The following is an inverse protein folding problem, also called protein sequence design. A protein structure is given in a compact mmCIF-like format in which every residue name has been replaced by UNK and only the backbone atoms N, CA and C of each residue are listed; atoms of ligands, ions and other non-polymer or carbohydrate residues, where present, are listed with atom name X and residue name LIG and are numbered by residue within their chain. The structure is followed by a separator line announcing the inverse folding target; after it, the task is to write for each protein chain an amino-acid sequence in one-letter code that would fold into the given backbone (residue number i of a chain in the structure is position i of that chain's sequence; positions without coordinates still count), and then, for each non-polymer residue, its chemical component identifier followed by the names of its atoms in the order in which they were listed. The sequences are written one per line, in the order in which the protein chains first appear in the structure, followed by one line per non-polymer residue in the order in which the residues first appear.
data_IF_687845604052
#
_entry.id   IF_687845604052
#
_cell.length_a   1.000
_cell.length_b   1.000
_cell.length_c   1.000
_cell.angle_alpha   90.00
_cell.angle_beta   90.00
_cell.angle_gamma   90.00
#
_symmetry.space_group_name_H-M   'P 1'
#
loop_
_entity.id
_entity.type
_entity.pdbx_description
1 polymer ?
#
# COMPACT_ATOMS: atom_id res chain seq x y z
N UNK A 1 -62.41 -33.01 -31.33
CA UNK A 1 -62.72 -33.84 -30.15
C UNK A 1 -61.83 -33.85 -29.26
N UNK A 2 -61.30 -32.97 -28.09
CA UNK A 2 -61.74 -33.27 -26.69
C UNK A 2 -60.06 -34.37 -25.94
N UNK A 3 -59.00 -33.36 -25.84
CA UNK A 3 -59.08 -33.06 -24.42
C UNK A 3 -58.16 -34.88 -24.02
N UNK A 4 -56.32 -33.89 -23.37
CA UNK A 4 -57.07 -33.10 -22.06
C UNK A 4 -54.91 -33.13 -21.46
N UNK A 5 -55.41 -31.74 -20.72
CA UNK A 5 -54.27 -31.71 -19.71
C UNK A 5 -54.20 -32.26 -18.82
N UNK A 6 -52.81 -32.61 -18.55
CA UNK A 6 -52.28 -32.87 -17.16
C UNK A 6 -51.34 -31.96 -17.13
N UNK A 7 -51.46 -31.72 -15.64
CA UNK A 7 -50.12 -30.37 -15.51
C UNK A 7 -49.20 -30.62 -14.92
N UNK A 8 -48.57 -29.84 -14.30
CA UNK A 8 -47.17 -29.90 -13.88
C UNK A 8 -46.62 -29.94 -12.09
N UNK A 9 -46.92 -31.05 -11.73
CA UNK A 9 -46.09 -30.56 -10.32
C UNK A 9 -45.35 -31.89 -10.01
N UNK A 10 -44.09 -31.96 -10.24
CA UNK A 10 -43.11 -32.61 -9.58
C UNK A 10 -41.43 -31.51 -9.52
N UNK A 11 -41.08 -31.31 -8.16
CA UNK A 11 -39.69 -30.85 -7.97
C UNK A 11 -39.42 -29.23 -7.81
N UNK A 12 -40.26 -29.14 -6.46
CA UNK A 12 -40.13 -28.13 -5.79
C UNK A 12 -39.60 -29.28 -4.42
N UNK A 13 -38.07 -29.49 -4.52
CA UNK A 13 -37.64 -29.76 -3.32
C UNK A 13 -37.54 -28.98 -2.34
N UNK A 14 -37.87 -29.11 -1.16
CA UNK A 14 -37.28 -27.99 -0.10
C UNK A 14 -36.24 -28.24 0.69
N UNK A 15 -35.08 -27.05 0.13
CA UNK A 15 -34.56 -26.83 0.38
C UNK A 15 -34.73 -26.33 1.94
N UNK A 16 -34.51 -26.82 2.73
CA UNK A 16 -34.49 -26.52 4.15
C UNK A 16 -33.04 -25.87 3.95
N UNK A 17 -33.05 -24.57 4.06
CA UNK A 17 -31.23 -23.63 4.49
C UNK A 17 -31.08 -24.10 5.82
N UNK A 18 -29.57 -24.98 5.96
CA UNK A 18 -29.64 -24.84 7.45
C UNK A 18 -28.91 -23.93 8.74
N UNK A 19 -29.55 -23.17 9.59
CA UNK A 19 -29.11 -22.11 10.09
C UNK A 19 -27.87 -21.82 10.24
N UNK A 20 -27.26 -20.39 9.75
CA UNK A 20 -25.59 -20.56 9.69
C UNK A 20 -25.56 -20.87 11.00
N UNK A 21 -24.23 -20.90 11.08
CA UNK A 21 -22.93 -21.61 12.46
C UNK A 21 -23.23 -20.26 12.89
N UNK A 22 -23.18 -20.47 14.35
CA UNK A 22 -23.21 -19.72 15.31
C UNK A 22 -21.79 -19.02 15.25
N UNK A 23 -21.90 -17.07 15.27
CA UNK A 23 -20.86 -16.17 14.92
C UNK A 23 -19.50 -16.84 15.66
N UNK A 24 -18.47 -17.04 15.61
CA UNK A 24 -17.35 -17.37 16.55
C UNK A 24 -17.15 -15.89 17.15
N UNK A 25 -17.01 -16.56 19.10
CA UNK A 25 -16.67 -16.03 20.00
C UNK A 25 -15.68 -14.60 19.83
N UNK A 26 -15.59 -13.32 19.47
CA UNK A 26 -15.04 -12.30 19.83
C UNK A 26 -13.89 -12.30 20.93
N UNK A 27 -12.62 -12.78 19.84
CA UNK A 27 -11.29 -13.11 21.14
C UNK A 27 -10.99 -11.68 21.35
N UNK A 28 -10.87 -11.57 22.71
CA UNK A 28 -10.55 -9.89 23.24
C UNK A 28 -9.13 -10.13 22.16
N UNK A 29 -8.91 -9.09 21.28
CA UNK A 29 -7.32 -9.03 21.02
C UNK A 29 -6.94 -8.04 21.80
N UNK A 30 -5.85 -8.50 22.96
CA UNK A 30 -5.14 -7.90 23.11
C UNK A 30 -4.22 -7.03 22.46
N UNK A 31 -4.53 -5.52 22.40
CA UNK A 31 -3.91 -4.26 21.29
C UNK A 31 -2.16 -4.56 21.50
N UNK A 32 -1.95 -5.51 20.53
CA UNK A 32 -0.32 -5.33 20.36
C UNK A 32 -0.15 -3.99 19.81
N UNK A 33 0.53 -2.99 20.13
CA UNK A 33 0.68 -1.74 19.39
C UNK A 33 1.36 -2.33 18.38
N UNK A 34 0.89 -2.20 16.92
CA UNK A 34 2.06 -2.18 15.75
C UNK A 34 2.89 -1.10 15.52
N UNK A 35 3.73 -1.82 14.70
CA UNK A 35 4.98 -0.72 13.97
C UNK A 35 4.93 0.30 14.19
N UNK A 36 4.04 0.65 13.20
CA UNK A 36 3.78 2.26 12.38
C UNK A 36 3.13 3.06 14.00
N UNK A 37 2.18 2.58 14.67
CA UNK A 37 1.79 3.22 16.02
C UNK A 37 2.90 3.42 16.84
N UNK A 38 3.84 2.47 16.69
CA UNK A 38 4.85 3.00 18.13
C UNK A 38 5.75 3.64 17.25
N UNK A 39 6.05 3.59 16.23
CA UNK A 39 7.18 4.58 15.37
C UNK A 39 6.64 6.12 15.30
N UNK A 40 4.95 6.14 14.98
CA UNK A 40 4.58 7.73 15.68
C UNK A 40 4.85 8.34 17.16
N UNK A 41 4.55 7.24 17.84
CA UNK A 41 4.83 7.88 19.31
C UNK A 41 6.16 8.06 19.29
N UNK A 42 7.15 7.27 18.70
CA UNK A 42 8.73 7.51 19.11
C UNK A 42 8.97 8.92 18.13
N UNK A 43 8.66 9.28 16.89
CA UNK A 43 8.81 10.60 17.01
C UNK A 43 8.19 11.61 16.95
N UNK A 44 6.85 11.24 17.76
CA UNK A 44 6.16 12.87 18.26
C UNK A 44 6.69 12.53 19.82
N UNK A 45 7.48 11.66 20.42
CA UNK A 45 8.47 12.14 21.93
C UNK A 45 9.69 12.50 21.66
N UNK A 46 9.95 12.36 20.49
CA UNK A 46 11.40 12.78 19.85
C UNK A 46 12.57 12.10 20.14
N UNK A 47 12.13 10.69 20.66
CA UNK A 47 12.94 9.39 20.31
C UNK A 47 13.35 8.72 19.45
N UNK A 48 12.87 9.43 18.19
CA UNK A 48 13.40 9.35 16.82
C UNK A 48 13.27 10.40 16.24
N UNK A 49 14.15 10.96 15.49
CA UNK A 49 14.29 11.66 14.22
C UNK A 49 13.89 11.40 12.73
N UNK A 50 12.89 11.81 11.91
CA UNK A 50 12.57 11.23 11.06
C UNK A 50 13.93 10.51 9.53
N UNK A 51 14.77 12.24 10.00
CA UNK A 51 15.59 11.84 9.16
C UNK A 51 16.87 11.04 9.32
N UNK A 52 16.69 11.08 10.16
CA UNK A 52 17.52 9.51 10.42
C UNK A 52 17.70 8.41 9.89
N UNK A 53 15.38 7.99 10.37
CA UNK A 53 15.35 6.87 9.96
C UNK A 53 15.18 6.31 8.24
N UNK A 54 15.12 8.10 8.24
CA UNK A 54 15.03 7.98 6.56
C UNK A 54 16.09 7.18 5.77
N UNK A 55 17.40 8.42 6.37
CA UNK A 55 18.77 7.73 6.07
C UNK A 55 19.05 6.19 6.17
N UNK A 56 18.68 5.89 7.63
CA UNK A 56 19.18 4.30 7.90
C UNK A 56 18.09 3.21 6.71
N UNK A 57 17.24 3.68 6.59
CA UNK A 57 16.15 3.11 5.68
C UNK A 57 16.65 2.71 4.29
N UNK A 58 17.42 4.17 3.61
CA UNK A 58 17.85 4.24 2.15
C UNK A 58 19.69 3.37 2.24
N UNK A 59 19.88 3.76 3.38
CA UNK A 59 21.26 2.73 3.64
C UNK A 59 20.76 1.33 2.97
N UNK A 60 20.11 0.47 3.97
CA UNK A 60 19.46 -0.72 3.87
C UNK A 60 18.98 -0.96 2.20
N UNK A 61 18.24 0.07 1.57
CA UNK A 61 17.50 -0.36 0.17
C UNK A 61 18.81 -0.14 -0.59
N UNK A 62 20.05 0.24 -0.20
CA UNK A 62 20.93 0.57 -1.11
C UNK A 62 21.86 -0.90 -1.17
N UNK A 63 22.25 -1.30 -0.20
CA UNK A 63 22.52 -2.51 0.60
C UNK A 63 21.89 -3.92 0.19
N UNK A 64 20.69 -3.82 -0.21
CA UNK A 64 19.82 -5.08 -0.27
C UNK A 64 19.63 -5.14 -1.85
N UNK A 65 18.90 -4.25 -2.34
CA UNK A 65 18.08 -3.77 -3.86
C UNK A 65 19.18 -4.55 -4.73
N UNK A 66 20.98 -4.59 -4.95
CA UNK A 66 21.12 -5.49 -5.95
C UNK A 66 20.85 -7.12 -6.11
N UNK A 67 20.65 -7.79 -4.61
CA UNK A 67 19.79 -8.96 -4.30
C UNK A 67 17.83 -9.24 -4.81
N UNK A 68 17.41 -8.23 -4.30
CA UNK A 68 15.98 -7.85 -3.93
C UNK A 68 15.50 -7.72 -5.30
N UNK A 69 16.15 -6.72 -5.71
CA UNK A 69 15.30 -5.93 -7.21
C UNK A 69 14.14 -5.43 -7.04
N UNK A 70 13.53 -5.15 -5.65
CA UNK A 70 12.40 -4.93 -5.39
C UNK A 70 11.58 -3.19 -5.76
N UNK A 71 12.56 -2.26 -5.59
CA UNK A 71 12.08 -0.86 -6.30
C UNK A 71 12.64 -0.71 -7.74
N UNK A 72 12.18 -0.48 -8.48
CA UNK A 72 11.91 0.23 -9.80
C UNK A 72 12.56 1.53 -9.69
N UNK A 73 11.80 2.56 -8.77
CA UNK A 73 12.38 3.94 -8.59
C UNK A 73 12.61 4.29 -7.30
N UNK A 74 12.95 4.95 -6.56
CA UNK A 74 13.80 5.36 -5.59
C UNK A 74 13.48 7.09 -5.34
N UNK A 75 13.03 7.71 -4.68
CA UNK A 75 12.85 9.33 -4.44
C UNK A 75 14.19 9.85 -4.35
N UNK A 76 14.57 10.88 -4.64
CA UNK A 76 15.81 11.57 -4.32
C UNK A 76 15.51 12.70 -3.23
N UNK A 77 13.63 13.17 -3.13
CA UNK A 77 13.15 14.08 -2.15
C UNK A 77 13.61 13.32 -0.65
N UNK A 78 13.53 12.32 -0.15
CA UNK A 78 13.55 11.65 0.71
C UNK A 78 13.75 12.63 2.27
N UNK A 79 14.89 12.91 1.90
CA UNK A 79 15.75 13.41 3.27
C UNK A 79 15.56 14.87 3.36
N UNK A 80 14.97 15.64 2.63
CA UNK A 80 14.59 16.66 2.29
C UNK A 80 12.85 16.71 2.69
N UNK A 81 11.72 15.63 2.77
CA UNK A 81 10.81 15.40 2.75
C UNK A 81 10.59 14.93 4.62
N UNK A 82 12.22 14.31 4.69
CA UNK A 82 11.81 13.76 6.28
C UNK A 82 11.89 15.29 7.38
N UNK A 83 13.23 15.62 6.60
CA UNK A 83 13.65 17.44 7.44
C UNK A 83 12.23 18.10 7.76
N UNK A 84 11.59 18.69 6.67
CA UNK A 84 10.39 19.06 6.86
C UNK A 84 9.56 18.52 7.70
N UNK A 85 9.20 17.12 8.07
CA UNK A 85 8.47 16.85 9.14
C UNK A 85 8.78 16.66 10.67
N UNK A 86 10.52 16.66 10.71
CA UNK A 86 11.13 16.75 11.74
C UNK A 86 10.57 18.63 12.29
N UNK A 87 11.12 19.60 11.69
CA UNK A 87 10.87 20.86 11.62
C UNK A 87 9.63 21.21 11.83
N UNK A 88 8.01 20.59 11.17
CA UNK A 88 6.69 20.35 11.78
C UNK A 88 6.52 19.73 13.06
N UNK A 89 7.57 18.75 13.88
CA UNK A 89 7.25 18.14 14.97
C UNK A 89 7.90 19.33 15.71
N UNK A 90 8.94 19.62 15.70
CA UNK A 90 9.63 20.63 16.40
C UNK A 90 8.73 22.06 16.98
N UNK A 91 7.98 22.68 15.89
CA UNK A 91 7.24 23.75 15.86
C UNK A 91 6.01 23.14 16.36
N UNK A 92 4.86 22.06 17.20
CA UNK A 92 3.82 21.30 17.10
C UNK A 92 2.77 21.64 16.79
N UNK A 93 2.92 21.37 14.98
CA UNK A 93 2.15 21.45 13.77
C UNK A 93 1.81 20.20 13.84
N UNK A 94 0.09 20.20 13.27
CA UNK A 94 -0.36 18.92 13.02
C UNK A 94 -0.03 17.94 11.18
N UNK A 95 1.32 17.62 12.01
CA UNK A 95 1.25 16.77 10.95
C UNK A 95 1.09 15.32 10.12
N UNK A 96 -0.58 15.01 10.91
CA UNK A 96 -0.94 14.07 10.28
C UNK A 96 -0.74 12.78 10.97
N UNK A 97 -1.52 11.70 11.05
CA UNK A 97 -1.47 9.98 11.48
C UNK A 97 -0.18 9.10 11.21
N UNK A 98 0.23 9.56 9.88
CA UNK A 98 1.36 8.93 8.85
C UNK A 98 2.61 9.45 8.74
N UNK A 99 2.73 11.08 9.86
CA UNK A 99 3.86 11.36 9.65
C UNK A 99 5.25 11.11 9.85
N UNK A 100 5.89 11.20 8.97
CA UNK A 100 7.50 10.31 8.87
C UNK A 100 7.36 9.05 8.77
N UNK A 101 5.75 8.38 8.30
CA UNK A 101 5.91 7.24 8.04
C UNK A 101 6.53 6.96 6.41
N UNK A 102 7.37 6.28 6.50
CA UNK A 102 7.81 5.43 5.20
C UNK A 102 7.07 4.77 4.17
N UNK A 103 6.68 4.60 3.14
CA UNK A 103 5.68 4.28 2.54
C UNK A 103 6.16 3.83 1.06
N UNK A 104 6.36 2.58 0.83
CA UNK A 104 6.89 2.45 -0.96
C UNK A 104 5.45 2.17 -1.55
N UNK A 105 5.05 2.50 -2.81
CA UNK A 105 4.36 2.57 -3.73
C UNK A 105 4.18 1.44 -5.11
N UNK A 106 3.55 0.96 -5.19
CA UNK A 106 3.35 -0.48 -6.38
C UNK A 106 3.22 0.31 -7.44
N UNK A 107 4.21 0.30 -8.48
CA UNK A 107 4.52 1.13 -9.74
C UNK A 107 3.49 1.27 -10.97
N UNK A 108 2.48 0.59 -10.71
CA UNK A 108 1.30 0.72 -11.36
C UNK A 108 0.45 1.60 -10.41
N UNK A 109 0.76 2.49 -9.69
CA UNK A 109 0.06 3.54 -8.91
C UNK A 109 0.39 4.46 -9.37
N UNK A 110 -0.35 5.57 -9.74
CA UNK A 110 0.36 7.02 -10.28
C UNK A 110 0.90 8.02 -9.18
N UNK A 111 2.48 8.65 -8.88
CA UNK A 111 2.76 9.36 -8.39
C UNK A 111 3.37 10.27 -8.74
N UNK A 112 2.56 11.67 -9.11
CA UNK A 112 3.04 13.08 -9.97
C UNK A 112 4.52 13.12 -10.26
N UNK A 113 5.00 13.27 -8.54
CA UNK A 113 6.59 13.45 -9.18
C UNK A 113 7.73 12.18 -9.42
N UNK A 114 7.24 10.86 -9.93
CA UNK A 114 7.88 9.72 -10.15
C UNK A 114 7.56 9.29 -11.54
N UNK A 115 8.42 8.21 -11.91
CA UNK A 115 8.22 7.45 -13.21
C UNK A 115 7.16 6.08 -12.75
N UNK A 116 5.93 5.75 -13.30
CA UNK A 116 4.83 4.97 -13.18
C UNK A 116 5.17 4.30 -14.71
N UNK A 117 5.87 3.42 -14.41
CA UNK A 117 6.20 1.94 -15.84
C UNK A 117 5.53 1.09 -15.98
N UNK A 118 4.57 0.53 -14.67
CA UNK A 118 3.62 -0.45 -14.38
C UNK A 118 4.59 -1.89 -14.92
N UNK A 119 5.91 -1.59 -14.57
CA UNK A 119 6.94 -2.49 -14.81
C UNK A 119 7.16 -2.94 -15.78
N UNK A 120 6.63 -2.12 -17.09
CA UNK A 120 6.85 -2.64 -18.88
C UNK A 120 7.74 -1.42 -19.09
N UNK A 121 8.21 -2.11 -20.17
CA UNK A 121 9.48 -0.95 -20.96
C UNK A 121 8.20 0.17 -21.91
N UNK A 122 6.83 -0.21 -22.24
CA UNK A 122 5.77 0.52 -22.71
C UNK A 122 5.95 1.86 -21.99
N UNK A 123 5.89 2.01 -20.94
CA UNK A 123 5.96 2.79 -20.20
C UNK A 123 7.08 3.48 -19.43
N UNK A 124 8.23 3.16 -19.76
CA UNK A 124 9.48 3.51 -19.25
C UNK A 124 9.76 5.29 -19.29
N UNK A 125 9.29 5.80 -19.83
CA UNK A 125 9.39 7.20 -20.17
C UNK A 125 7.99 8.11 -19.00
N UNK A 126 7.13 7.35 -18.69
CA UNK A 126 5.36 8.01 -18.54
C UNK A 126 6.06 8.42 -17.50
N UNK A 127 5.44 9.68 -17.13
CA UNK A 127 5.56 10.42 -16.16
C UNK A 127 4.24 11.30 -15.85
N UNK A 128 3.35 10.28 -14.94
CA UNK A 128 2.03 10.77 -14.45
C UNK A 128 1.79 12.20 -14.37
N UNK A 129 0.56 13.20 -14.99
CA UNK A 129 0.61 14.14 -14.57
C UNK A 129 -0.30 14.52 -12.65
N UNK A 130 -0.29 13.56 -12.17
CA UNK A 130 -1.36 13.49 -10.96
C UNK A 130 -1.38 12.54 -10.34
N UNK A 131 -1.79 12.68 -9.17
CA UNK A 131 -1.41 11.57 -7.64
C UNK A 131 -2.49 10.67 -8.21
N UNK A 132 -2.27 9.31 -7.88
CA UNK A 132 -3.95 8.16 -7.39
C UNK A 132 -4.38 8.63 -6.41
N UNK A 133 -5.82 8.57 -5.59
CA UNK A 133 -6.30 8.73 -4.94
C UNK A 133 -5.68 8.81 -3.53
N UNK A 134 -5.12 7.37 -3.55
CA UNK A 134 -4.39 6.37 -2.88
C UNK A 134 -2.89 7.39 -1.89
N UNK A 135 -2.05 7.52 -3.37
CA UNK A 135 -1.15 8.67 -2.83
C UNK A 135 -1.35 9.80 -2.46
N UNK A 136 -2.25 10.25 -2.89
CA UNK A 136 -2.57 11.53 -2.37
C UNK A 136 -3.18 11.74 -0.76
N UNK A 137 -4.13 10.42 -0.06
CA UNK A 137 -4.45 10.26 0.79
C UNK A 137 -3.32 10.05 1.46
N UNK A 138 -2.56 9.07 1.38
CA UNK A 138 -0.97 9.01 2.26
C UNK A 138 -0.28 10.11 2.51
N UNK A 139 -0.05 11.01 1.63
CA UNK A 139 0.38 12.62 1.81
C UNK A 139 -0.44 13.31 2.03
N UNK A 140 -1.80 13.30 2.18
CA UNK A 140 -2.35 14.10 3.20
C UNK A 140 -1.90 14.01 4.75
N UNK A 141 -2.20 12.67 4.98
CA UNK A 141 -1.80 11.69 6.43
C UNK A 141 -0.10 12.54 6.80
N UNK A 142 0.64 12.52 6.09
CA UNK A 142 1.79 12.80 6.76
C UNK A 142 2.72 12.02 5.95
N UNK A 143 2.48 10.83 5.37
CA UNK A 143 3.58 10.14 4.74
C UNK A 143 4.74 10.75 3.76
N UNK A 144 5.74 9.78 4.16
CA UNK A 144 6.87 10.22 2.87
C UNK A 144 6.67 8.70 2.06
N UNK A 145 6.76 8.95 0.83
CA UNK A 145 6.22 7.93 -0.54
C UNK A 145 8.11 7.82 -0.90
N UNK A 146 8.57 6.86 -0.52
CA UNK A 146 9.96 6.15 -0.17
C UNK A 146 10.41 6.05 -2.22
N UNK A 147 9.38 5.34 -2.70
CA UNK A 147 9.64 5.19 -4.16
C UNK A 147 8.59 4.20 -4.89
N UNK A 148 9.21 3.59 -5.96
CA UNK A 148 8.05 2.82 -6.98
C UNK A 148 8.43 1.37 -6.47
N UNK A 149 7.68 0.46 -6.53
CA UNK A 149 7.80 -1.07 -6.27
C UNK A 149 7.87 -1.80 -7.40
N UNK A 150 8.76 -2.94 -7.90
CA UNK A 150 8.76 -3.99 -9.27
C UNK A 150 7.52 -4.64 -8.89
N UNK A 151 6.87 -5.02 -9.61
CA UNK A 151 5.70 -5.89 -10.10
C UNK A 151 5.95 -6.72 -11.59
N UNK A 152 5.05 -7.63 -12.07
CA UNK A 152 4.53 -7.96 -13.15
C UNK A 152 3.96 -6.69 -13.89
N UNK A 153 4.49 -7.33 -15.15
CA UNK A 153 4.08 -6.23 -16.28
C UNK A 153 2.60 -5.73 -16.21
N UNK A 154 2.04 -4.69 -15.79
CA UNK A 154 0.50 -4.41 -15.80
C UNK A 154 0.18 -5.16 -14.92
N UNK A 155 0.55 -5.61 -13.70
CA UNK A 155 0.28 -6.30 -12.42
C UNK A 155 -0.69 -7.53 -13.09
N UNK A 156 -0.19 -8.27 -13.83
CA UNK A 156 -0.20 -9.56 -14.86
C UNK A 156 0.27 -10.86 -14.52
N UNK A 157 0.65 -11.33 -13.42
CA UNK A 157 1.32 -12.07 -12.81
C UNK A 157 0.78 -12.34 -11.45
N UNK A 158 1.94 -13.25 -10.65
CA UNK A 158 1.54 -13.63 -9.19
C UNK A 158 3.23 -13.67 -8.99
N UNK A 159 4.03 -13.48 -9.96
CA UNK A 159 5.63 -14.29 -9.18
C UNK A 159 6.69 -13.04 -9.21
N UNK A 160 6.28 -12.36 -9.93
CA UNK A 160 6.96 -10.60 -10.19
C UNK A 160 7.98 -10.99 -11.40
N UNK A 161 8.09 -12.02 -11.74
CA UNK A 161 8.91 -12.64 -12.91
C UNK A 161 8.86 -12.04 -14.55
N UNK A 162 7.51 -12.02 -14.68
CA UNK A 162 7.38 -10.91 -15.60
C UNK A 162 7.18 -9.63 -15.68
N UNK A 163 8.11 -9.23 -14.81
CA UNK A 163 8.75 -7.50 -15.02
C UNK A 163 9.48 -7.51 -16.06
N UNK A 164 9.72 -6.52 -16.65
CA UNK A 164 10.50 -5.74 -17.52
C UNK A 164 11.95 -5.45 -17.48
N UNK A 165 11.68 -5.64 -16.17
CA UNK A 165 13.21 -4.98 -15.33
C UNK A 165 13.78 -6.23 -14.46
N UNK A 166 13.22 -7.58 -14.33
CA UNK A 166 14.00 -8.29 -13.85
C UNK A 166 14.90 -9.12 -14.33
#
# INVERSE_FOLDING_TARGET
MLSSVQNPRLLLRHYRRKPPPPLHHHHHHTITNSQIQTLQKSLKTHQTITKELTQQTLNRIQQTEPLLKSFLHISNTLIAQADEIDKKLERNENVGPLAGVLVAVKDNICAKDMACTAGSKILENYRPAYDASVVRKLRECGAIIVGKTNLDEFGMGSTTEGSAYQ
#
